data_IF_045047267214
#
_entry.id   IF_045047267214
#
_cell.length_a   1.000
_cell.length_b   1.000
_cell.length_c   1.000
_cell.angle_alpha   90.00
_cell.angle_beta   90.00
_cell.angle_gamma   90.00
#
_symmetry.space_group_name_H-M   'P 1'
#
loop_
_entity.id
_entity.type
_entity.pdbx_description
1 polymer ?
#
# COMPACT_ATOMS: atom_id res chain seq x y z
N UNK A 1 -9.16 -24.73 -3.01
CA UNK A 1 -7.74 -24.94 -3.23
C UNK A 1 -7.06 -23.78 -4.57
N UNK A 2 -6.85 -22.60 -3.78
CA UNK A 2 -5.75 -22.17 -4.41
C UNK A 2 -4.16 -22.69 -4.19
N UNK A 3 -3.68 -22.68 -5.37
CA UNK A 3 -2.25 -23.61 -5.83
C UNK A 3 -1.15 -22.53 -5.35
N UNK A 4 -0.49 -23.07 -3.80
CA UNK A 4 0.91 -22.08 -3.67
C UNK A 4 1.46 -21.86 -5.04
N UNK A 5 1.96 -20.82 -5.27
CA UNK A 5 3.25 -20.48 -6.20
C UNK A 5 4.61 -19.93 -5.55
N UNK A 6 5.71 -21.09 -6.13
CA UNK A 6 7.02 -21.04 -5.48
C UNK A 6 7.33 -19.53 -5.74
N UNK A 7 8.87 -19.55 -5.12
CA UNK A 7 9.75 -18.52 -5.63
C UNK A 7 9.74 -17.89 -7.06
N UNK A 8 9.81 -18.94 -8.17
CA UNK A 8 9.79 -18.86 -9.30
C UNK A 8 8.77 -17.96 -10.27
N UNK A 9 7.77 -17.82 -9.71
CA UNK A 9 6.55 -16.65 -10.31
C UNK A 9 6.51 -15.34 -10.05
N UNK A 10 7.28 -15.30 -8.61
CA UNK A 10 7.48 -13.47 -8.39
C UNK A 10 8.93 -12.85 -8.09
N UNK A 11 9.27 -12.65 -9.36
CA UNK A 11 10.77 -12.28 -9.39
C UNK A 11 11.07 -10.63 -8.48
N UNK A 12 9.67 -9.86 -8.46
CA UNK A 12 9.99 -8.86 -7.35
C UNK A 12 9.52 -9.02 -5.79
N UNK A 13 9.26 -10.51 -5.42
CA UNK A 13 9.54 -11.19 -4.43
C UNK A 13 10.86 -11.23 -3.64
N UNK A 14 11.63 -11.93 -4.76
CA UNK A 14 13.53 -12.17 -4.46
C UNK A 14 13.52 -11.84 -2.82
N UNK A 15 13.98 -10.69 -2.91
CA UNK A 15 14.53 -9.73 -1.94
C UNK A 15 13.57 -9.86 -0.96
N UNK A 16 12.31 -10.40 -0.77
CA UNK A 16 11.66 -10.35 0.48
C UNK A 16 11.62 -12.11 1.40
N UNK A 17 11.95 -12.94 -0.03
CA UNK A 17 12.34 -14.33 0.43
C UNK A 17 13.81 -14.25 1.31
N UNK A 18 14.82 -13.38 0.56
CA UNK A 18 16.47 -13.60 1.08
C UNK A 18 16.09 -12.86 2.44
N UNK A 19 15.38 -12.20 2.79
CA UNK A 19 15.41 -11.27 3.78
C UNK A 19 14.76 -12.22 4.85
N UNK A 20 14.21 -12.95 4.49
CA UNK A 20 12.89 -13.98 5.47
C UNK A 20 12.06 -12.99 6.06
N UNK A 21 11.58 -12.24 5.15
CA UNK A 21 9.96 -11.58 5.60
C UNK A 21 8.96 -12.28 4.93
N UNK A 22 9.05 -13.38 3.84
CA UNK A 22 8.18 -13.83 3.86
C UNK A 22 8.40 -15.04 3.04
N UNK A 23 7.74 -16.18 3.15
CA UNK A 23 8.52 -17.85 3.28
C UNK A 23 7.69 -18.58 2.13
N UNK A 24 6.18 -17.54 1.24
CA UNK A 24 5.68 -18.50 0.52
C UNK A 24 4.13 -17.63 0.36
N UNK A 25 4.02 -17.41 -1.15
CA UNK A 25 3.03 -16.76 -1.84
C UNK A 25 1.86 -17.87 -1.41
N UNK A 26 0.70 -17.36 -1.12
CA UNK A 26 -0.28 -18.18 -0.68
C UNK A 26 -1.31 -17.95 -1.83
N UNK A 27 -1.61 -16.38 -2.12
CA UNK A 27 -2.66 -16.55 -3.30
C UNK A 27 -3.28 -14.97 -3.35
N UNK A 28 -3.73 -14.83 -4.27
CA UNK A 28 -4.30 -13.43 -4.97
C UNK A 28 -5.57 -13.62 -3.87
N UNK A 29 -5.37 -11.87 -3.10
CA UNK A 29 -6.06 -11.33 -2.65
C UNK A 29 -7.43 -10.32 -3.50
N UNK A 30 -6.73 -9.57 -3.97
CA UNK A 30 -7.79 -8.53 -5.07
C UNK A 30 -6.20 -8.17 -6.41
N UNK A 31 -7.00 -7.90 -7.11
CA UNK A 31 -6.87 -7.26 -8.64
C UNK A 31 -7.40 -6.14 -8.56
N UNK A 32 -6.18 -4.81 -9.35
CA UNK A 32 -7.03 -3.98 -9.74
C UNK A 32 -6.08 -3.33 -10.89
N UNK A 33 -6.68 -2.26 -11.57
CA UNK A 33 -5.93 -1.52 -12.66
C UNK A 33 -4.51 -1.45 -12.19
N UNK A 34 -4.33 -1.25 -10.82
CA UNK A 34 -3.15 0.24 -10.77
C UNK A 34 -1.95 -0.91 -9.53
N UNK A 35 -2.54 -1.84 -8.71
CA UNK A 35 -1.45 -2.80 -8.20
C UNK A 35 -3.00 -4.16 -8.17
N UNK A 36 -1.89 -5.26 -8.08
CA UNK A 36 -2.44 -6.79 -7.06
C UNK A 36 -2.25 -6.80 -5.47
N UNK A 37 -2.67 -7.53 -4.78
CA UNK A 37 -2.73 -7.67 -3.47
C UNK A 37 -2.34 -9.05 -3.60
N UNK A 38 -1.22 -9.34 -3.01
CA UNK A 38 -1.55 -11.01 -2.08
C UNK A 38 -1.28 -11.36 -1.21
N UNK A 39 -1.80 -12.49 -0.74
CA UNK A 39 -1.34 -12.96 0.88
C UNK A 39 -0.03 -13.64 0.93
N UNK A 40 0.73 -13.80 1.56
CA UNK A 40 2.16 -14.19 1.83
C UNK A 40 1.91 -14.96 3.10
N UNK A 41 2.76 -15.90 3.62
CA UNK A 41 3.32 -16.57 4.86
C UNK A 41 4.09 -15.65 5.16
N UNK A 42 4.27 -14.97 6.27
CA UNK A 42 5.36 -14.04 6.78
C UNK A 42 6.04 -14.78 7.38
N UNK A 43 7.91 -14.74 6.81
CA UNK A 43 8.73 -15.77 6.86
C UNK A 43 9.24 -15.61 8.37
N UNK A 44 10.32 -16.12 8.92
CA UNK A 44 10.40 -15.78 10.42
C UNK A 44 11.31 -14.49 10.41
N UNK A 45 11.82 -13.71 10.08
CA UNK A 45 12.47 -12.62 10.25
C UNK A 45 11.20 -11.47 10.90
N UNK A 46 9.65 -11.95 10.49
CA UNK A 46 8.73 -10.66 10.78
C UNK A 46 7.99 -11.56 12.01
N UNK A 47 8.21 -12.76 12.71
CA UNK A 47 7.66 -13.07 13.59
C UNK A 47 5.62 -13.16 13.55
N UNK A 48 5.45 -13.16 12.58
CA UNK A 48 3.70 -12.72 12.29
C UNK A 48 3.92 -13.97 10.79
N UNK A 49 1.99 -14.51 11.09
CA UNK A 49 1.94 -15.44 10.14
C UNK A 49 1.51 -15.52 8.84
N UNK A 50 0.81 -14.03 8.63
CA UNK A 50 0.17 -13.77 7.53
C UNK A 50 0.96 -12.15 7.15
N UNK A 51 0.98 -12.15 5.74
CA UNK A 51 0.94 -10.19 5.30
C UNK A 51 0.51 -10.13 4.05
N UNK A 52 0.02 -9.31 3.93
CA UNK A 52 -0.62 -8.55 2.58
C UNK A 52 0.66 -8.23 1.55
N UNK A 53 1.17 -8.75 0.39
CA UNK A 53 2.04 -7.99 -0.22
C UNK A 53 1.24 -7.55 -1.39
N UNK A 54 1.48 -6.03 -1.62
CA UNK A 54 0.95 -5.12 -2.56
C UNK A 54 2.06 -5.08 -3.66
N UNK A 55 1.62 -5.32 -5.00
CA UNK A 55 2.52 -5.24 -6.10
C UNK A 55 1.88 -4.31 -7.40
N UNK A 56 2.73 -3.11 -7.51
CA UNK A 56 2.10 -2.03 -8.00
C UNK A 56 2.43 -2.39 -9.71
N UNK A 57 1.52 -2.14 -10.70
CA UNK A 57 1.39 -2.35 -12.44
C UNK A 57 2.74 -1.38 -12.67
N UNK A 58 3.37 -2.20 -13.61
CA UNK A 58 4.52 -0.50 -14.24
C UNK A 58 3.52 0.39 -14.78
N UNK A 59 4.08 1.53 -15.08
CA UNK A 59 3.86 2.57 -15.33
C UNK A 59 3.74 2.95 -16.60
N UNK A 60 4.12 2.04 -17.44
CA UNK A 60 3.77 1.87 -19.14
C UNK A 60 2.56 1.82 -19.73
N UNK A 61 1.44 1.60 -18.56
CA UNK A 61 -0.19 1.62 -19.14
C UNK A 61 -0.94 2.70 -18.28
N UNK A 62 -0.57 3.93 -17.74
CA UNK A 62 -1.77 5.03 -17.15
C UNK A 62 -1.53 6.12 -18.04
N UNK A 63 -2.46 7.18 -18.63
CA UNK A 63 -3.11 8.20 -19.39
C UNK A 63 -2.18 9.26 -18.90
N UNK A 64 -2.13 9.66 -19.78
CA UNK A 64 -1.64 11.81 -19.80
C UNK A 64 -2.24 12.53 -19.11
N UNK A 65 -2.38 12.65 -17.20
CA UNK A 65 -3.12 13.66 -16.69
C UNK A 65 -2.55 14.00 -16.11
N UNK A 66 -1.40 13.36 -15.37
CA UNK A 66 -0.18 13.83 -14.42
C UNK A 66 0.43 15.28 -14.81
N UNK A 67 0.27 15.42 -15.88
CA UNK A 67 1.26 17.18 -15.84
C UNK A 67 0.67 17.71 -14.93
N UNK A 68 -0.03 18.15 -13.99
CA UNK A 68 -0.46 19.13 -13.31
C UNK A 68 -0.17 19.07 -12.07
N UNK A 69 0.32 18.21 -11.78
CA UNK A 69 1.08 17.76 -10.41
C UNK A 69 2.65 18.43 -10.49
N UNK A 70 3.26 18.38 -11.61
CA UNK A 70 4.44 18.38 -11.58
C UNK A 70 5.88 19.64 -11.39
N UNK A 71 5.09 20.50 -11.51
CA UNK A 71 5.77 21.60 -11.35
C UNK A 71 6.49 22.50 -10.40
N UNK A 72 5.76 22.43 -8.74
CA UNK A 72 6.42 22.60 -7.66
C UNK A 72 7.01 21.70 -6.66
N UNK A 73 6.97 20.22 -6.90
CA UNK A 73 7.51 19.41 -6.10
C UNK A 73 8.89 18.82 -5.95
N UNK A 74 9.81 19.17 -7.22
CA UNK A 74 11.44 18.84 -7.31
C UNK A 74 11.78 19.65 -5.84
N UNK A 75 11.65 20.32 -5.10
CA UNK A 75 12.68 21.52 -3.99
C UNK A 75 11.86 20.40 -3.11
N UNK A 76 10.24 20.87 -2.87
CA UNK A 76 9.86 20.42 -1.40
C UNK A 76 10.30 19.19 -1.46
N UNK A 77 10.29 17.90 -2.33
CA UNK A 77 11.24 16.69 -1.90
C UNK A 77 12.48 16.53 -1.23
N UNK A 78 13.37 17.58 -1.19
CA UNK A 78 14.42 17.78 -0.47
C UNK A 78 15.60 17.13 -1.63
N UNK A 79 15.26 17.32 -2.81
CA UNK A 79 15.84 17.04 -4.07
C UNK A 79 17.21 18.18 -4.21
N UNK A 80 19.00 17.54 -4.38
CA UNK A 80 19.97 18.47 -4.69
C UNK A 80 20.62 17.89 -5.95
N UNK A 81 21.08 19.32 -6.49
CA UNK A 81 21.61 19.21 -7.61
C UNK A 81 21.44 17.98 -8.60
N UNK A 82 21.95 16.89 -9.02
CA UNK A 82 22.13 16.28 -10.03
C UNK A 82 20.50 15.12 -10.11
N UNK A 83 19.93 15.07 -8.99
CA UNK A 83 18.77 14.67 -9.07
C UNK A 83 17.28 15.46 -9.64
N UNK A 84 17.42 16.62 -9.33
CA UNK A 84 16.78 17.73 -9.30
C UNK A 84 16.90 18.20 -10.65
N UNK A 85 18.00 18.04 -11.37
CA UNK A 85 18.01 18.54 -12.88
C UNK A 85 17.80 17.53 -14.06
N UNK A 86 17.48 15.82 -13.32
CA UNK A 86 16.88 14.88 -14.05
C UNK A 86 15.75 15.08 -13.97
N UNK A 87 15.01 15.19 -12.99
CA UNK A 87 13.82 15.62 -12.25
C UNK A 87 13.19 16.52 -13.61
N UNK A 88 13.91 17.90 -13.52
CA UNK A 88 13.16 18.80 -14.24
C UNK A 88 13.17 18.43 -15.84
N UNK A 89 14.43 17.36 -16.71
CA UNK A 89 14.82 17.49 -17.80
C UNK A 89 14.05 15.49 -18.21
N UNK A 90 12.92 15.19 -17.58
CA UNK A 90 12.10 14.09 -18.19
C UNK A 90 13.18 12.96 -18.77
N UNK A 91 14.13 13.00 -17.89
CA UNK A 91 15.41 11.54 -18.66
C UNK A 91 14.88 10.40 -18.06
N UNK A 92 15.74 9.07 -18.89
CA UNK A 92 15.13 7.82 -18.55
C UNK A 92 15.47 7.68 -17.30
N UNK A 93 16.33 8.49 -16.49
CA UNK A 93 16.87 8.42 -15.10
C UNK A 93 16.46 8.81 -14.56
N UNK A 94 15.73 10.30 -14.89
CA UNK A 94 14.60 10.77 -14.36
C UNK A 94 13.16 10.56 -13.83
N UNK A 95 12.91 9.58 -14.88
CA UNK A 95 11.44 8.89 -14.66
C UNK A 95 11.85 7.78 -13.82
N UNK A 96 12.92 6.99 -13.69
CA UNK A 96 13.63 5.79 -12.25
C UNK A 96 13.29 6.60 -11.18
N UNK A 97 13.97 7.59 -10.85
CA UNK A 97 13.93 8.10 -10.03
C UNK A 97 12.65 8.89 -9.78
N UNK A 98 11.72 9.63 -10.58
CA UNK A 98 10.22 10.07 -10.22
C UNK A 98 9.54 8.34 -9.67
N UNK A 99 9.93 6.69 -10.12
CA UNK A 99 9.24 6.48 -9.78
C UNK A 99 9.58 5.18 -8.63
N UNK A 100 10.88 5.03 -7.71
CA UNK A 100 11.34 5.25 -6.40
C UNK A 100 10.63 6.20 -5.55
N UNK A 101 10.60 7.47 -5.84
CA UNK A 101 10.03 8.27 -5.05
C UNK A 101 8.50 8.20 -4.69
N UNK A 102 7.67 7.93 -5.32
CA UNK A 102 6.21 7.90 -5.48
C UNK A 102 6.22 6.50 -5.06
N UNK A 103 6.61 5.41 -5.21
CA UNK A 103 5.99 4.05 -4.32
C UNK A 103 6.92 3.89 -2.76
N UNK A 104 8.00 5.43 -2.71
CA UNK A 104 7.92 5.43 -0.84
C UNK A 104 7.16 6.03 -0.49
N UNK A 105 6.23 6.50 -1.54
CA UNK A 105 5.04 7.39 -0.54
C UNK A 105 3.92 6.84 -0.41
N UNK A 106 3.27 5.66 -0.58
CA UNK A 106 2.55 4.59 0.21
C UNK A 106 3.04 4.22 1.47
N UNK A 107 4.14 3.21 1.42
CA UNK A 107 5.05 3.06 2.45
C UNK A 107 4.86 3.71 3.55
N UNK A 108 5.43 5.32 3.38
CA UNK A 108 5.53 6.49 4.07
C UNK A 108 4.63 6.80 4.62
N UNK A 109 3.64 7.22 3.92
CA UNK A 109 2.18 7.85 4.32
C UNK A 109 1.71 6.37 5.39
N UNK A 110 1.43 5.19 5.37
CA UNK A 110 1.31 4.16 6.15
C UNK A 110 2.08 4.19 7.31
N UNK A 111 3.30 4.46 7.31
CA UNK A 111 4.33 4.37 8.53
C UNK A 111 4.04 5.60 9.20
N UNK A 112 3.51 6.81 8.43
CA UNK A 112 3.25 8.00 9.28
C UNK A 112 1.63 7.95 10.17
N UNK A 113 0.83 7.14 9.30
CA UNK A 113 -0.45 7.24 9.63
C UNK A 113 -0.36 6.23 10.99
N UNK A 114 0.12 4.76 10.59
CA UNK A 114 0.14 3.84 11.44
C UNK A 114 0.95 4.19 12.97
N UNK A 115 2.20 5.12 13.00
CA UNK A 115 2.61 5.62 13.71
C UNK A 115 1.79 7.12 14.84
N UNK A 116 0.89 7.99 14.00
CA UNK A 116 -0.04 8.48 14.90
C UNK A 116 -1.51 7.87 15.53
N UNK A 117 -1.53 6.50 15.52
CA UNK A 117 -2.35 5.53 16.06
C UNK A 117 -3.41 5.17 14.89
N UNK A 118 -3.30 5.64 13.81
CA UNK A 118 -5.06 5.38 12.74
C UNK A 118 -4.85 4.10 12.28
N UNK A 119 -6.23 3.65 12.04
CA UNK A 119 -6.85 2.20 11.69
C UNK A 119 -6.10 1.99 10.28
N UNK A 120 -5.14 1.96 9.56
CA UNK A 120 -4.11 1.64 8.52
C UNK A 120 -3.48 -0.05 8.56
N UNK A 121 -3.43 -0.72 7.68
CA UNK A 121 -2.29 -1.46 7.44
C UNK A 121 -1.07 -1.41 8.16
N UNK A 122 -0.56 -1.97 9.43
CA UNK A 122 0.96 -1.63 9.67
C UNK A 122 1.88 -2.02 8.55
N UNK A 123 2.82 -1.07 8.11
CA UNK A 123 3.73 -1.05 6.77
C UNK A 123 4.67 -2.40 7.61
N UNK A 124 5.26 -2.89 6.62
CA UNK A 124 6.41 -4.22 7.43
C UNK A 124 7.66 -3.65 6.47
N UNK A 125 7.59 -3.82 5.04
CA UNK A 125 8.83 -3.48 4.03
C UNK A 125 8.31 -2.59 3.40
N UNK A 126 8.88 -2.14 1.94
CA UNK A 126 8.98 -2.25 0.86
C UNK A 126 10.23 -2.20 -0.17
N UNK A 127 10.15 -2.60 -1.58
CA UNK A 127 11.08 -2.90 -2.21
C UNK A 127 10.32 -3.16 -3.65
N UNK A 128 11.39 -2.67 -4.48
CA UNK A 128 10.86 -2.75 -6.09
C UNK A 128 9.74 -2.01 -6.18
N UNK A 129 8.67 -3.01 -6.50
CA UNK A 129 7.31 -2.36 -6.82
C UNK A 129 6.39 -3.26 -5.97
N UNK A 130 6.84 -3.03 -4.64
CA UNK A 130 6.24 -4.04 -3.47
C UNK A 130 6.34 -3.45 -2.29
N UNK A 131 5.06 -3.10 -2.20
CA UNK A 131 4.75 -3.07 -0.30
C UNK A 131 4.22 -3.90 0.07
N UNK A 132 5.33 -4.33 1.70
CA UNK A 132 4.62 -5.52 2.89
C UNK A 132 3.83 -4.69 3.56
N UNK A 133 2.68 -4.94 4.33
CA UNK A 133 1.75 -4.30 5.48
C UNK A 133 1.28 -5.81 5.84
N UNK A 134 0.94 -5.88 6.85
CA UNK A 134 -0.20 -5.97 7.80
C UNK A 134 -1.30 -6.53 6.61
N UNK A 135 -1.64 -8.10 7.19
CA UNK A 135 -2.80 -8.47 6.62
C UNK A 135 -3.88 -8.20 7.20
N UNK A 136 -4.68 -7.82 6.74
CA UNK A 136 -6.62 -7.75 7.45
C UNK A 136 -6.56 -8.74 7.13
N UNK A 137 -7.34 -9.61 7.92
CA UNK A 137 -7.90 -10.68 7.79
C UNK A 137 -7.30 -11.57 8.66
N UNK A 138 -7.49 -13.21 8.49
CA UNK A 138 -6.99 -14.75 8.98
C UNK A 138 -6.75 -15.59 8.05
N UNK A 139 -7.09 -16.63 8.48
CA UNK A 139 -6.97 -17.91 7.13
C UNK A 139 -8.06 -18.55 6.74
N UNK A 140 -9.14 -17.70 7.28
CA UNK A 140 -10.07 -18.62 6.51
C UNK A 140 -10.53 -16.60 5.35
N UNK A 141 -9.76 -15.80 5.66
CA UNK A 141 -9.80 -14.91 4.50
C UNK A 141 -9.78 -13.24 4.57
N UNK A 142 -9.38 -12.76 3.49
CA UNK A 142 -9.01 -11.18 3.85
C UNK A 142 -10.37 -10.48 4.43
N UNK A 143 -10.04 -9.41 5.44
CA UNK A 143 -11.21 -8.57 5.51
C UNK A 143 -12.81 -8.19 4.70
N UNK A 144 -13.31 -8.35 4.34
CA UNK A 144 -14.40 -7.45 3.64
C UNK A 144 -14.54 -6.12 3.10
N UNK A 145 -14.39 -5.76 2.03
CA UNK A 145 -14.52 -3.62 1.93
C UNK A 145 -16.03 -3.98 2.44
N UNK A 146 -15.73 -2.42 2.84
CA UNK A 146 -17.49 -1.97 3.60
C UNK A 146 -18.57 -1.75 2.76
N UNK A 147 -18.45 -1.63 1.76
CA UNK A 147 -19.35 -1.50 0.69
C UNK A 147 -20.03 -3.18 0.38
N UNK A 148 -19.37 -4.32 1.11
CA UNK A 148 -19.81 -5.55 1.02
C UNK A 148 -20.38 -6.31 2.38
N UNK A 149 -20.44 -5.16 3.13
CA UNK A 149 -21.22 -5.57 4.53
C UNK A 149 -21.98 -5.02 4.96
N UNK A 150 -23.04 -5.71 5.45
CA UNK A 150 -24.03 -5.33 6.20
C UNK A 150 -23.43 -4.94 7.61
N UNK A 151 -24.08 -3.90 8.02
CA UNK A 151 -23.86 -3.00 9.21
C UNK A 151 -25.13 -2.74 10.12
N UNK A 152 -25.72 -3.44 11.19
CA UNK A 152 -26.72 -3.05 12.05
C UNK A 152 -26.52 -1.78 12.40
N UNK A 153 -27.94 -1.33 12.54
CA UNK A 153 -27.92 0.40 12.85
C UNK A 153 -27.19 1.03 14.02
N UNK A 154 -27.05 0.13 15.00
CA UNK A 154 -26.57 0.63 16.08
C UNK A 154 -24.90 0.59 15.85
N UNK A 155 -24.76 -0.65 15.32
CA UNK A 155 -23.37 -0.17 14.74
C UNK A 155 -22.66 0.87 13.81
N UNK A 156 -23.54 1.26 13.19
CA UNK A 156 -23.19 2.32 12.42
C UNK A 156 -22.69 3.72 12.65
N UNK A 157 -23.56 4.21 13.75
CA UNK A 157 -22.93 5.31 14.46
C UNK A 157 -21.44 5.27 14.77
N UNK A 158 -21.47 4.57 15.92
CA UNK A 158 -19.91 4.27 16.13
C UNK A 158 -18.94 4.03 14.98
N UNK A 159 -19.28 3.06 14.08
CA UNK A 159 -18.05 2.71 12.93
C UNK A 159 -18.01 3.90 12.41
N UNK A 160 -19.07 4.86 12.02
CA UNK A 160 -18.46 6.16 11.20
C UNK A 160 -18.07 7.45 11.67
N UNK A 161 -18.14 7.06 13.20
CA UNK A 161 -17.29 8.33 13.99
C UNK A 161 -15.63 8.01 14.04
N UNK A 162 -15.80 6.75 13.88
CA UNK A 162 -14.11 6.10 14.16
C UNK A 162 -13.75 6.49 12.67
N UNK A 163 -14.03 6.17 11.59
CA UNK A 163 -13.50 6.87 10.08
C UNK A 163 -13.56 8.06 10.16
N UNK A 164 -14.03 9.47 10.61
CA UNK A 164 -14.16 10.41 10.90
C UNK A 164 -12.90 10.42 11.77
N UNK A 165 -12.75 10.22 12.87
CA UNK A 165 -11.60 9.95 14.07
C UNK A 165 -9.90 9.46 13.58
N UNK A 166 -10.12 8.71 11.90
CA UNK A 166 -8.76 8.28 11.56
C UNK A 166 -9.24 9.77 10.69
N UNK A 167 -10.25 10.13 9.43
CA UNK A 167 -10.02 11.52 8.84
C UNK A 167 -9.31 12.23 9.46
N UNK A 168 -9.38 13.38 10.86
CA UNK A 168 -9.14 13.93 11.50
C UNK A 168 -7.27 13.72 11.54
N UNK A 169 -7.27 12.65 12.21
CA UNK A 169 -5.63 11.86 12.58
C UNK A 169 -4.93 12.11 11.16
N UNK A 170 -5.53 11.71 9.97
CA UNK A 170 -4.60 11.93 8.74
C UNK A 170 -4.86 13.51 8.26
N UNK A 171 -5.53 13.75 8.83
CA UNK A 171 -5.32 16.00 8.36
C UNK A 171 -3.88 16.35 9.29
N UNK A 172 -4.68 16.11 10.56
CA UNK A 172 -3.22 16.57 11.42
C UNK A 172 -1.67 15.64 10.87
N UNK A 173 -1.99 14.78 10.27
CA UNK A 173 -0.63 14.37 9.85
C UNK A 173 -0.26 15.02 8.41
N UNK A 174 -1.01 15.88 7.82
CA UNK A 174 -0.84 16.97 6.48
C UNK A 174 -1.25 15.44 5.46
N UNK A 175 -1.76 14.70 5.51
CA UNK A 175 -2.43 13.63 4.02
C UNK A 175 -3.90 13.53 4.36
N UNK A 176 -4.24 13.41 3.16
CA UNK A 176 -5.24 13.33 2.23
C UNK A 176 -5.79 12.41 1.65
N UNK A 177 -6.77 11.24 1.74
CA UNK A 177 -6.81 9.73 1.13
C UNK A 177 -6.65 10.09 -0.36
N UNK A 178 -7.57 11.03 -0.79
CA UNK A 178 -7.89 11.46 -2.40
C UNK A 178 -8.61 10.49 -3.11
N UNK A 179 -9.24 9.66 -2.79
CA UNK A 179 -10.24 8.40 -3.23
C UNK A 179 -11.16 7.75 -1.81
N UNK A 180 -11.43 7.93 -0.50
CA UNK A 180 -11.94 8.01 0.48
C UNK A 180 -13.11 7.53 -0.27
N UNK A 181 -14.02 6.24 -0.34
CA UNK A 181 -14.98 5.79 -0.25
C UNK A 181 -15.18 4.12 0.59
N UNK A 182 -16.33 3.55 0.28
CA UNK A 182 -16.44 1.79 0.96
C UNK A 182 -15.86 1.33 0.01
N UNK A 183 -15.07 1.24 -0.62
CA UNK A 183 -14.15 0.54 -1.47
C UNK A 183 -12.68 0.05 -1.09
N UNK A 184 -12.36 1.30 -0.29
CA UNK A 184 -11.10 1.03 0.19
C UNK A 184 -11.23 1.45 1.95
N UNK A 185 -12.20 1.21 1.99
CA UNK A 185 -12.34 0.50 3.99
C UNK A 185 -12.48 -0.76 3.74
N UNK A 186 -12.05 -1.25 4.60
CA UNK A 186 -11.99 -3.01 5.11
C UNK A 186 -12.64 -2.19 6.14
N UNK A 187 -13.30 -3.77 6.92
CA UNK A 187 -14.17 -4.22 8.08
C UNK A 187 -14.06 -5.56 7.88
N UNK A 188 -13.06 -5.45 9.87
CA UNK A 188 -12.45 -6.91 10.60
C UNK A 188 -13.17 -6.38 11.67
N UNK A 189 -13.73 -7.58 12.58
CA UNK A 189 -13.80 -7.96 13.58
C UNK A 189 -14.22 -6.92 14.46
N UNK A 190 -15.46 -6.02 13.52
CA UNK A 190 -16.55 -5.12 14.28
C UNK A 190 -15.78 -3.69 14.28
N UNK A 191 -14.66 -3.59 12.96
CA UNK A 191 -13.48 -2.62 13.58
C UNK A 191 -13.84 -2.50 11.82
#
# INVERSE_FOLDING_TARGET
MHRSQGRDHFPQFEEFFDRGLIDEVLGLVKTGKEASVYCCRGGPALGIDLVAAKVYRDRQYRFKNDAVYQEARGREMGLRGRPLRAFEKKTQFGREVQEGIWRHREYETLELLHAAGADVPRPLAAANDVVLMEYVGDEDGAASQLNRVRIDEDAAGPLFQRLIDNVELWLACNRVHGDLSPHNILYWQER
#
